data_IF_772089669882
#
_entry.id   IF_772089669882
#
_cell.length_a   1.000
_cell.length_b   1.000
_cell.length_c   1.000
_cell.angle_alpha   90.00
_cell.angle_beta   90.00
_cell.angle_gamma   90.00
#
_symmetry.space_group_name_H-M   'P 1'
#
loop_
_entity.id
_entity.type
_entity.pdbx_description
1 polymer ?
#
# COMPACT_ATOMS: atom_id res chain seq x y z
N UNK A 1 -29.48 -3.78 -2.35
CA UNK A 1 -28.37 -2.75 -1.84
C UNK A 1 -27.68 -3.85 -1.23
N UNK A 2 -26.25 -4.09 -1.17
CA UNK A 2 -24.89 -4.73 -0.55
C UNK A 2 -24.60 -3.66 0.88
N UNK A 3 -24.24 -3.88 1.32
CA UNK A 3 -22.89 -4.01 2.04
C UNK A 3 -22.01 -4.63 2.11
N UNK A 4 -20.58 -4.10 1.81
CA UNK A 4 -19.58 -4.75 1.92
C UNK A 4 -18.39 -4.60 2.92
N UNK A 5 -18.08 -5.98 3.00
CA UNK A 5 -16.82 -5.86 4.29
C UNK A 5 -15.67 -6.20 3.90
N UNK A 6 -14.58 -5.78 4.40
CA UNK A 6 -13.14 -5.83 4.01
C UNK A 6 -12.12 -6.13 5.11
N UNK A 7 -11.31 -6.50 5.14
CA UNK A 7 -10.14 -6.59 6.06
C UNK A 7 -10.51 -5.23 7.41
N UNK A 8 -10.31 -4.23 6.88
CA UNK A 8 -10.15 -3.06 7.61
C UNK A 8 -11.37 -2.65 8.18
N UNK A 9 -12.66 -2.93 7.60
CA UNK A 9 -14.09 -2.50 8.42
C UNK A 9 -15.35 -2.64 7.07
N UNK A 10 -16.22 -1.88 7.69
CA UNK A 10 -17.58 -2.21 6.40
C UNK A 10 -17.53 -0.95 5.75
N UNK A 11 -17.45 -0.80 4.30
CA UNK A 11 -17.53 0.25 3.43
C UNK A 11 -18.91 0.97 3.79
N UNK A 12 -18.81 2.25 4.20
CA UNK A 12 -19.57 2.84 4.46
C UNK A 12 -20.71 3.79 3.18
N UNK A 13 -20.26 3.44 1.98
CA UNK A 13 -21.07 2.89 0.57
C UNK A 13 -22.03 1.62 0.37
N UNK A 14 -23.56 1.38 0.41
CA UNK A 14 -23.60 0.39 -0.19
C UNK A 14 -23.94 0.98 -2.15
N UNK A 15 -23.82 -0.56 -2.23
CA UNK A 15 -23.89 -0.95 -3.55
C UNK A 15 -25.20 -1.89 -4.10
N UNK A 16 -25.85 -1.27 -5.37
CA UNK A 16 -26.67 -2.23 -5.96
C UNK A 16 -26.21 -3.22 -6.31
N UNK A 17 -27.13 -4.48 -6.88
CA UNK A 17 -26.24 -6.07 -7.36
C UNK A 17 -25.95 -5.61 -8.87
N UNK A 18 -26.29 -4.50 -9.27
CA UNK A 18 -25.45 -4.56 -10.81
C UNK A 18 -24.42 -3.59 -10.77
N UNK A 19 -24.09 -3.83 -9.59
CA UNK A 19 -22.46 -2.89 -9.12
C UNK A 19 -21.16 -4.01 -8.98
N UNK A 20 -22.40 -5.07 -8.29
CA UNK A 20 -21.22 -6.29 -8.11
C UNK A 20 -21.48 -7.61 -8.64
N UNK A 21 -20.30 -8.07 -8.77
CA UNK A 21 -19.94 -8.66 -9.79
C UNK A 21 -19.31 -10.66 -8.27
N UNK A 22 -20.06 -11.71 -8.37
CA UNK A 22 -19.97 -12.94 -7.44
C UNK A 22 -18.43 -13.31 -8.09
N UNK A 23 -17.41 -13.36 -7.16
CA UNK A 23 -15.98 -13.71 -7.40
C UNK A 23 -16.20 -15.30 -7.57
N UNK A 24 -17.05 -16.09 -7.54
CA UNK A 24 -17.12 -17.43 -7.62
C UNK A 24 -16.53 -18.07 -5.83
N UNK A 25 -16.56 -19.55 -5.53
CA UNK A 25 -15.73 -20.35 -4.50
C UNK A 25 -14.39 -19.49 -4.06
N UNK A 26 -14.40 -18.77 -3.79
CA UNK A 26 -12.80 -17.92 -3.53
C UNK A 26 -12.89 -17.54 -1.83
N UNK A 27 -12.58 -18.25 -1.39
CA UNK A 27 -12.18 -18.20 0.23
C UNK A 27 -11.20 -17.16 0.48
N UNK A 28 -11.01 -16.30 1.42
CA UNK A 28 -10.75 -15.28 1.70
C UNK A 28 -10.27 -15.13 3.32
N UNK A 29 -9.09 -15.53 3.62
CA UNK A 29 -8.64 -16.26 5.49
C UNK A 29 -8.86 -14.54 5.98
N UNK A 30 -8.74 -13.81 5.23
CA UNK A 30 -8.83 -12.50 5.76
C UNK A 30 -10.36 -12.09 6.00
N UNK A 31 -11.40 -12.40 5.60
CA UNK A 31 -12.68 -12.11 5.95
C UNK A 31 -13.32 -13.70 7.11
N UNK A 32 -12.27 -14.43 7.51
CA UNK A 32 -12.56 -15.24 8.57
C UNK A 32 -13.14 -14.54 9.97
N UNK A 33 -12.85 -13.38 10.56
CA UNK A 33 -13.37 -12.77 11.58
C UNK A 33 -13.32 -11.03 11.30
N UNK A 34 -13.97 -10.25 9.95
CA UNK A 34 -13.88 -9.01 9.98
C UNK A 34 -13.94 -7.94 10.81
N UNK A 35 -13.44 -7.14 10.84
CA UNK A 35 -13.87 -5.90 11.65
C UNK A 35 -15.41 -5.49 11.82
N UNK A 36 -16.87 -5.51 11.86
CA UNK A 36 -18.04 -5.25 11.55
C UNK A 36 -18.07 -4.07 12.32
N UNK A 37 -17.36 -3.64 13.85
CA UNK A 37 -17.34 -2.21 14.20
C UNK A 37 -17.48 -1.20 13.72
N UNK A 38 -16.30 -1.02 12.38
CA UNK A 38 -15.19 0.27 12.01
C UNK A 38 -16.08 0.21 10.53
N UNK A 39 -16.12 1.52 10.20
CA UNK A 39 -16.89 2.02 9.19
C UNK A 39 -15.59 2.73 8.29
N UNK A 40 -15.27 2.03 6.91
CA UNK A 40 -14.47 3.16 6.00
C UNK A 40 -14.91 2.93 5.11
N UNK A 41 -14.24 4.46 4.68
CA UNK A 41 -14.69 4.62 2.70
C UNK A 41 -13.52 3.60 2.25
N UNK A 42 -14.39 3.36 1.12
CA UNK A 42 -13.37 3.22 -0.36
C UNK A 42 -11.85 3.84 -0.46
N UNK A 43 -11.69 4.38 -0.40
CA UNK A 43 -10.30 5.61 -0.32
C UNK A 43 -9.86 5.09 0.47
N UNK A 44 -9.93 4.69 1.94
CA UNK A 44 -9.06 4.46 3.14
C UNK A 44 -8.65 3.42 2.91
N UNK A 45 -9.70 2.13 2.96
CA UNK A 45 -9.83 0.87 2.80
C UNK A 45 -8.40 0.82 1.68
N UNK A 46 -8.88 1.25 0.54
CA UNK A 46 -7.53 1.32 -0.65
C UNK A 46 -6.26 2.03 -0.30
N UNK A 47 -6.45 3.15 0.77
CA UNK A 47 -4.72 4.12 1.23
C UNK A 47 -4.20 2.36 1.93
N UNK A 48 -4.80 2.06 3.40
CA UNK A 48 -4.40 0.60 4.41
C UNK A 48 -4.18 -0.42 3.37
N UNK A 49 -4.70 -0.84 2.56
CA UNK A 49 -4.28 -1.81 1.88
C UNK A 49 -3.09 -1.34 0.75
N UNK A 50 -2.88 -0.01 0.60
CA UNK A 50 -1.77 -0.09 -0.40
C UNK A 50 -0.24 -0.25 0.50
N UNK A 51 0.36 -0.76 0.03
CA UNK A 51 1.77 -0.84 0.22
C UNK A 51 2.89 0.53 -0.18
N UNK A 52 2.39 1.62 -0.20
CA UNK A 52 2.79 2.68 -0.79
C UNK A 52 4.81 2.79 -0.45
N UNK A 53 4.94 2.01 0.65
CA UNK A 53 5.97 2.44 1.13
C UNK A 53 7.14 2.09 -0.19
N UNK A 54 6.70 1.29 -1.41
CA UNK A 54 7.55 0.05 -2.02
C UNK A 54 7.55 0.97 -3.32
N UNK A 55 6.72 1.38 -3.86
CA UNK A 55 6.65 1.75 -5.72
C UNK A 55 7.08 2.63 -6.14
N UNK A 56 7.58 4.09 -5.63
CA UNK A 56 7.55 5.38 -5.65
C UNK A 56 8.68 6.43 -5.35
N UNK A 57 8.94 5.89 -3.99
CA UNK A 57 9.46 7.02 -3.21
C UNK A 57 11.23 6.68 -3.47
N UNK A 58 11.59 6.74 -3.81
CA UNK A 58 13.24 6.59 -4.08
C UNK A 58 13.73 8.25 -3.10
N UNK A 59 15.50 8.10 -3.08
CA UNK A 59 16.13 8.92 -2.99
C UNK A 59 16.57 10.17 -3.92
N UNK A 60 16.55 11.69 -3.77
CA UNK A 60 17.28 12.04 -4.88
C UNK A 60 18.65 12.64 -4.22
N UNK A 61 19.56 11.54 -3.63
CA UNK A 61 20.40 11.62 -3.21
C UNK A 61 21.71 11.47 -4.55
N UNK A 62 22.67 12.40 -4.86
CA UNK A 62 23.60 12.30 -6.19
C UNK A 62 25.17 11.78 -5.34
N UNK A 63 25.00 11.47 -3.79
CA UNK A 63 26.05 11.13 -3.26
C UNK A 63 25.78 9.17 -2.80
N UNK A 64 26.82 9.16 -1.89
CA UNK A 64 26.87 7.81 -1.24
C UNK A 64 25.74 6.75 -0.66
N UNK A 65 24.60 7.90 -0.25
CA UNK A 65 23.26 7.15 0.76
C UNK A 65 23.43 6.65 1.46
N UNK A 66 24.88 6.97 2.25
CA UNK A 66 24.98 6.40 4.07
C UNK A 66 24.77 7.84 4.77
N UNK A 67 24.31 8.73 4.54
CA UNK A 67 23.88 9.67 5.52
C UNK A 67 22.50 9.34 6.23
N UNK A 68 21.90 10.30 6.85
CA UNK A 68 20.60 10.09 7.85
C UNK A 68 19.88 11.04 6.69
N UNK A 69 20.47 12.04 5.88
CA UNK A 69 19.42 13.00 5.08
C UNK A 69 18.74 11.69 3.94
N UNK A 70 19.47 10.92 3.62
CA UNK A 70 19.00 10.03 2.40
C UNK A 70 17.48 9.51 3.07
N UNK A 71 16.69 9.66 2.30
CA UNK A 71 14.95 8.95 2.27
C UNK A 71 15.19 7.18 2.46
N UNK A 72 15.99 6.87 1.78
CA UNK A 72 15.92 5.68 1.81
C UNK A 72 17.03 4.98 2.84
N UNK A 73 17.83 5.44 3.73
CA UNK A 73 18.53 5.01 4.81
C UNK A 73 18.00 5.26 5.50
N UNK A 74 17.26 6.40 5.64
CA UNK A 74 16.28 6.73 6.98
C UNK A 74 14.98 5.90 7.27
N UNK A 75 14.31 5.19 6.40
CA UNK A 75 13.51 4.42 6.30
C UNK A 75 14.41 2.89 6.19
N UNK A 76 15.18 2.86 6.31
CA UNK A 76 15.98 1.14 6.22
C UNK A 76 15.26 0.63 5.36
N UNK A 77 15.34 1.24 3.82
CA UNK A 77 15.32 0.47 2.57
C UNK A 77 16.00 0.49 1.93
N UNK A 78 16.56 -0.35 0.92
CA UNK A 78 17.97 -0.10 0.01
C UNK A 78 17.71 0.67 -1.28
N UNK A 79 18.17 1.48 -1.69
CA UNK A 79 18.00 2.18 -3.06
C UNK A 79 17.87 1.27 -4.11
N UNK A 80 16.62 1.52 -5.20
CA UNK A 80 16.35 0.94 -5.88
C UNK A 80 16.13 1.77 -7.33
N UNK A 81 15.29 1.52 -8.15
CA UNK A 81 14.86 2.12 -9.91
C UNK A 81 14.20 3.18 -9.39
N UNK A 82 13.16 3.66 -8.37
CA UNK A 82 12.75 5.21 -7.85
C UNK A 82 13.57 6.23 -7.17
N UNK A 83 15.05 5.67 -7.06
CA UNK A 83 16.02 6.83 -6.65
C UNK A 83 16.48 7.34 -7.96
N UNK A 84 17.20 8.42 -8.01
CA UNK A 84 18.07 9.50 -8.60
C UNK A 84 18.42 8.33 -9.42
N UNK A 85 18.62 8.66 -10.68
CA UNK A 85 18.35 7.31 -12.15
C UNK A 85 20.09 7.27 -12.22
N UNK A 86 21.03 8.29 -12.05
CA UNK A 86 22.03 8.89 -12.39
C UNK A 86 23.51 8.60 -11.38
N UNK A 87 22.89 8.11 -10.10
CA UNK A 87 23.64 8.09 -9.25
C UNK A 87 24.88 6.69 -8.98
N UNK A 88 25.53 6.90 -9.66
CA UNK A 88 26.53 5.73 -9.86
C UNK A 88 27.56 5.85 -8.23
N UNK A 89 27.31 6.56 -7.66
CA UNK A 89 27.77 6.65 -6.19
C UNK A 89 27.14 6.15 -5.46
N UNK A 90 25.68 5.56 -5.89
CA UNK A 90 24.90 5.08 -4.28
C UNK A 90 25.78 3.82 -3.93
N UNK A 91 26.06 3.55 -2.83
CA UNK A 91 26.88 2.54 -1.97
C UNK A 91 25.16 2.07 -0.53
N UNK A 92 24.42 2.48 -1.32
CA UNK A 92 23.22 1.74 0.08
C UNK A 92 21.79 0.99 -1.02
N UNK A 93 23.16 0.05 -2.12
CA UNK A 93 21.57 -0.10 -3.43
C UNK A 93 21.45 -1.64 -2.97
N UNK A 94 20.34 -1.99 -3.69
CA UNK A 94 20.26 -3.39 -3.68
C UNK A 94 20.93 -4.33 -4.43
#
# INVERSE_FOLDING_TARGET
>A
MYRLTCRFGVLKNVFPASEVLPLGPKEFSELDDPPTNTVVSIVEAARLQSNTLASNKGCNCRGDCLIARCFCKKANVLCGSGCYPTNSKCKHKA
#
